data_IF_044284964962
#
_entry.id   IF_044284964962
#
_cell.length_a   1.000
_cell.length_b   1.000
_cell.length_c   1.000
_cell.angle_alpha   90.00
_cell.angle_beta   90.00
_cell.angle_gamma   90.00
#
_symmetry.space_group_name_H-M   'P 1'
#
loop_
_entity.id
_entity.type
_entity.pdbx_description
1 polymer ?
#
# COMPACT_ATOMS: atom_id res chain seq x y z
N UNK A 1 53.19 17.22 -0.77
CA UNK A 1 52.39 18.05 0.09
C UNK A 1 51.08 17.57 0.75
N UNK A 2 50.97 16.86 2.02
CA UNK A 2 49.95 15.84 2.28
C UNK A 2 48.88 17.17 2.77
N UNK A 3 47.83 16.78 2.36
CA UNK A 3 46.10 17.60 2.57
C UNK A 3 46.44 16.84 4.26
N UNK A 4 46.84 17.38 5.58
CA UNK A 4 46.31 17.21 6.74
C UNK A 4 44.30 17.80 6.94
N UNK A 5 43.81 16.75 7.32
CA UNK A 5 42.43 17.60 7.37
C UNK A 5 41.31 16.26 7.69
N UNK A 6 41.51 15.47 8.74
CA UNK A 6 40.26 14.81 9.16
C UNK A 6 39.30 15.91 9.64
N UNK A 7 38.12 16.47 8.76
CA UNK A 7 36.90 16.95 9.32
C UNK A 7 36.14 15.98 9.71
N UNK A 8 35.93 16.02 10.90
CA UNK A 8 34.76 15.18 11.65
C UNK A 8 34.05 15.91 10.84
N UNK A 9 33.35 14.55 10.33
CA UNK A 9 31.55 14.62 9.90
C UNK A 9 30.67 14.29 10.83
N UNK A 10 30.69 15.42 11.56
CA UNK A 10 29.63 16.19 12.75
C UNK A 10 28.72 14.61 12.71
N UNK A 11 28.51 14.31 13.70
CA UNK A 11 26.97 13.15 13.34
C UNK A 11 25.77 13.93 12.83
N UNK A 12 25.31 13.22 12.10
CA UNK A 12 24.11 14.03 11.98
C UNK A 12 22.97 14.26 13.07
N UNK A 13 22.47 15.66 13.45
CA UNK A 13 21.48 16.30 14.55
C UNK A 13 21.01 14.99 14.93
N UNK A 14 20.78 14.75 16.32
CA UNK A 14 19.39 13.44 16.64
C UNK A 14 18.50 14.37 16.01
N UNK A 15 17.38 13.46 15.75
CA UNK A 15 15.85 13.49 15.38
C UNK A 15 15.10 13.95 17.32
N UNK A 16 14.41 15.12 16.66
CA UNK A 16 13.79 15.47 18.26
C UNK A 16 12.31 14.91 17.88
N UNK A 17 12.27 13.52 17.80
CA UNK A 17 10.64 13.00 17.92
C UNK A 17 9.58 13.77 18.96
N UNK A 18 8.70 14.41 18.18
CA UNK A 18 7.26 14.39 19.27
C UNK A 18 6.53 14.30 18.61
N UNK A 19 5.37 13.76 20.09
CA UNK A 19 4.08 13.75 19.92
C UNK A 19 3.17 14.44 18.64
N UNK A 20 2.29 13.96 17.81
CA UNK A 20 1.95 14.94 17.22
C UNK A 20 0.28 14.57 17.18
N UNK A 21 -0.16 13.62 16.32
CA UNK A 21 -1.75 13.03 16.76
C UNK A 21 -2.16 11.51 16.56
N UNK A 22 -2.88 11.31 17.23
CA UNK A 22 -3.16 10.57 17.50
C UNK A 22 -4.74 9.75 16.78
N UNK A 23 -4.73 8.76 16.18
CA UNK A 23 -6.46 8.68 15.31
C UNK A 23 -6.81 7.69 15.72
N UNK A 24 -8.40 7.02 16.21
CA UNK A 24 -8.82 6.36 17.23
C UNK A 24 -8.51 5.95 18.38
N UNK A 25 -8.74 7.33 19.21
CA UNK A 25 -8.74 7.55 20.71
C UNK A 25 -9.77 7.08 21.50
N UNK A 26 -9.75 6.15 21.80
CA UNK A 26 -11.23 5.08 23.13
C UNK A 26 -11.25 5.81 24.29
N UNK A 27 -12.41 5.37 24.45
CA UNK A 27 -12.36 5.94 26.04
C UNK A 27 -11.20 4.63 26.81
N UNK A 28 -11.22 4.94 28.12
CA UNK A 28 -10.44 3.78 29.08
C UNK A 28 -11.67 2.85 29.19
N UNK A 29 -11.32 1.70 28.78
CA UNK A 29 -11.73 0.60 29.09
C UNK A 29 -12.17 0.07 28.38
N UNK A 30 -12.36 0.56 27.01
CA UNK A 30 -12.90 0.05 25.53
C UNK A 30 -11.78 -0.95 24.86
N UNK A 31 -12.43 -2.09 24.47
CA UNK A 31 -11.60 -3.18 23.97
C UNK A 31 -11.25 -2.98 22.37
N UNK A 32 -10.26 -3.01 22.11
CA UNK A 32 -9.71 -2.39 19.84
C UNK A 32 -10.79 -4.28 19.38
N UNK A 33 -12.16 -3.49 18.46
CA UNK A 33 -12.12 -4.73 17.79
C UNK A 33 -11.48 -5.30 16.54
N UNK A 34 -11.04 -6.69 16.59
CA UNK A 34 -10.20 -7.29 16.25
C UNK A 34 -10.65 -6.25 14.41
N UNK A 35 -11.41 -6.18 13.61
CA UNK A 35 -11.78 -5.29 11.88
C UNK A 35 -11.03 -3.96 12.40
N UNK A 36 -10.54 -3.20 13.37
CA UNK A 36 -10.71 -1.64 13.84
C UNK A 36 -8.93 -1.82 13.59
N UNK A 37 -8.03 -3.17 13.95
CA UNK A 37 -6.75 -3.09 14.07
C UNK A 37 -5.78 -2.99 12.47
N UNK A 38 -5.54 -2.07 12.56
CA UNK A 38 -4.80 -1.47 10.78
C UNK A 38 -3.72 -2.89 10.71
N UNK A 39 -3.51 -2.94 9.75
CA UNK A 39 -3.07 -4.16 8.95
C UNK A 39 -1.95 -3.37 7.88
N UNK A 40 -2.15 -2.42 6.98
CA UNK A 40 -1.07 -1.58 6.68
C UNK A 40 -1.25 -0.44 6.50
N UNK A 41 -0.17 0.32 6.26
CA UNK A 41 -0.03 1.65 6.31
C UNK A 41 0.76 2.32 4.95
N UNK A 42 0.44 3.28 4.32
CA UNK A 42 1.58 3.61 2.82
C UNK A 42 1.14 4.93 2.63
N UNK A 43 1.96 5.97 2.81
CA UNK A 43 2.20 7.75 2.53
C UNK A 43 2.07 7.24 1.07
N UNK A 44 2.09 8.67 0.48
CA UNK A 44 2.24 8.82 -1.29
C UNK A 44 3.55 9.22 -1.36
N UNK A 45 4.26 9.66 -2.49
CA UNK A 45 5.68 9.92 -3.13
C UNK A 45 5.80 11.03 -2.47
N UNK A 46 4.48 12.00 -2.49
CA UNK A 46 4.65 13.51 -2.09
C UNK A 46 4.86 14.01 -0.69
N UNK A 47 3.99 12.72 0.12
CA UNK A 47 3.99 13.32 1.14
C UNK A 47 2.83 13.88 1.70
N UNK A 48 2.13 13.78 0.91
CA UNK A 48 0.74 14.60 1.36
C UNK A 48 -0.49 13.94 1.91
N UNK A 49 -0.40 12.51 0.92
CA UNK A 49 -1.60 11.90 1.80
C UNK A 49 -0.82 10.61 2.18
N UNK A 50 -2.00 9.97 3.30
CA UNK A 50 -1.58 8.70 3.73
C UNK A 50 -2.57 7.75 3.64
N UNK A 51 -2.71 6.26 3.43
CA UNK A 51 -3.36 5.48 3.14
C UNK A 51 -3.42 4.40 4.57
N UNK A 52 -4.29 3.97 4.95
CA UNK A 52 -4.69 3.08 5.77
C UNK A 52 -5.11 2.00 5.45
N UNK A 53 -4.86 0.90 6.02
CA UNK A 53 -5.70 -0.32 5.73
C UNK A 53 -5.88 -1.27 6.90
N UNK A 54 -6.86 -1.83 7.34
CA UNK A 54 -7.61 -2.84 8.67
C UNK A 54 -8.06 -4.16 8.16
N UNK A 55 -7.69 -4.68 9.39
CA UNK A 55 -8.68 -6.35 9.11
C UNK A 55 -9.70 -6.48 8.77
N UNK A 56 -10.17 -5.50 8.90
CA UNK A 56 -12.04 -5.25 8.79
C UNK A 56 -12.04 -5.05 6.86
N UNK A 57 -11.19 -4.82 6.26
CA UNK A 57 -10.98 -4.66 4.90
C UNK A 57 -11.56 -3.26 4.62
N UNK A 58 -11.41 -2.43 5.24
CA UNK A 58 -11.23 -0.93 4.89
C UNK A 58 -10.14 -0.43 4.90
N UNK A 59 -10.49 0.79 4.07
CA UNK A 59 -9.21 1.51 3.17
C UNK A 59 -9.10 3.08 3.66
N UNK A 60 -8.91 3.81 4.56
CA UNK A 60 -8.69 5.19 4.92
C UNK A 60 -7.62 5.76 4.45
N UNK A 61 -8.31 7.14 3.99
CA UNK A 61 -7.38 8.38 3.50
C UNK A 61 -7.35 9.17 4.06
N UNK A 62 -6.16 10.13 4.22
CA UNK A 62 -6.08 11.32 5.23
C UNK A 62 -4.87 11.66 4.55
N UNK A 63 -5.55 13.77 4.62
CA UNK A 63 -4.68 14.54 3.54
C UNK A 63 -4.11 14.94 4.66
N UNK A 64 -2.37 15.73 4.40
CA UNK A 64 -2.05 16.41 4.95
C UNK A 64 -2.29 18.37 5.01
N UNK A 65 -2.41 19.10 6.17
CA UNK A 65 -3.29 20.47 6.27
C UNK A 65 -2.48 21.68 5.95
N UNK A 66 -1.11 21.03 6.52
CA UNK A 66 -0.07 22.28 6.69
C UNK A 66 0.23 22.93 5.56
N UNK A 67 0.03 22.40 3.99
CA UNK A 67 0.16 23.12 2.99
C UNK A 67 -0.86 23.81 1.87
N UNK A 68 -1.94 23.35 2.71
CA UNK A 68 -3.30 24.34 2.40
C UNK A 68 -3.59 25.72 3.12
N UNK A 69 -3.06 26.16 4.28
CA UNK A 69 -3.03 27.35 4.62
C UNK A 69 -2.44 28.39 3.90
N UNK A 70 -3.36 29.06 2.97
CA UNK A 70 -3.05 30.40 2.25
C UNK A 70 -2.53 31.36 3.45
N UNK A 71 -1.12 31.05 3.50
CA UNK A 71 -0.53 32.22 4.11
C UNK A 71 -0.60 33.41 4.01
N UNK A 72 -1.79 34.24 4.32
CA UNK A 72 -1.92 35.56 4.02
C UNK A 72 -0.49 36.50 3.88
N UNK A 73 -0.31 37.25 2.94
CA UNK A 73 0.93 38.05 2.86
C UNK A 73 1.05 38.70 4.13
N UNK A 74 0.21 39.30 4.68
CA UNK A 74 -0.02 40.14 5.73
C UNK A 74 0.78 39.40 7.05
N UNK A 75 0.56 37.73 7.38
CA UNK A 75 1.49 37.22 8.09
C UNK A 75 2.67 36.80 8.38
N UNK A 76 3.08 36.97 6.82
CA UNK A 76 4.60 36.34 6.34
C UNK A 76 5.23 37.78 6.68
N UNK A 77 4.90 39.17 6.83
CA UNK A 77 5.23 40.16 7.18
C UNK A 77 5.64 40.64 8.95
N UNK A 78 5.15 39.85 9.69
CA UNK A 78 4.74 39.87 11.22
C UNK A 78 6.15 38.81 11.75
N UNK A 79 6.50 37.85 11.08
CA UNK A 79 7.41 36.89 11.98
C UNK A 79 9.17 36.67 11.26
N UNK A 80 9.85 37.15 11.87
CA UNK A 80 10.97 36.92 11.66
C UNK A 80 11.83 35.50 11.80
N UNK A 81 11.27 34.20 11.52
CA UNK A 81 11.30 33.14 11.55
C UNK A 81 10.53 31.88 11.05
N UNK A 82 10.79 31.39 10.47
CA UNK A 82 9.13 30.04 9.98
C UNK A 82 9.27 29.48 10.88
N UNK A 83 7.98 30.14 11.62
CA UNK A 83 7.40 28.42 12.39
C UNK A 83 7.01 27.49 11.37
N UNK A 84 7.78 26.35 11.23
CA UNK A 84 7.55 24.82 11.28
C UNK A 84 7.08 24.43 11.80
N UNK A 85 5.54 24.86 11.30
CA UNK A 85 3.99 23.73 11.75
C UNK A 85 4.55 22.22 11.46
N UNK A 86 4.19 21.68 12.14
CA UNK A 86 4.47 20.03 12.31
C UNK A 86 3.15 19.68 11.28
N UNK A 87 3.57 18.67 10.38
CA UNK A 87 2.61 18.17 9.27
C UNK A 87 1.49 17.43 10.14
N UNK A 88 0.58 17.77 9.90
CA UNK A 88 -0.81 17.48 10.88
C UNK A 88 -1.45 16.83 9.51
N UNK A 89 -2.19 15.48 9.59
CA UNK A 89 -2.89 14.60 8.82
C UNK A 89 -4.63 14.95 9.25
N UNK A 90 -5.72 14.67 8.05
CA UNK A 90 -6.52 15.19 8.22
C UNK A 90 -7.49 13.92 7.89
N UNK A 91 -8.37 13.52 8.26
CA UNK A 91 -9.27 12.27 7.67
C UNK A 91 -9.89 12.87 6.02
N UNK A 92 -9.82 12.20 5.17
CA UNK A 92 -10.17 12.64 3.52
C UNK A 92 -11.56 11.89 3.47
N UNK A 93 -11.21 10.53 3.53
CA UNK A 93 -12.37 9.60 3.00
C UNK A 93 -12.29 8.29 3.26
N UNK A 94 -13.18 7.16 3.62
CA UNK A 94 -12.83 5.73 3.62
C UNK A 94 -14.09 5.15 2.69
N UNK A 95 -13.60 4.04 2.72
CA UNK A 95 -14.26 2.82 1.54
C UNK A 95 -14.54 1.41 2.09
N UNK A 96 -15.08 0.60 1.91
CA UNK A 96 -14.79 -0.73 1.90
C UNK A 96 -14.04 -1.22 0.50
N UNK A 97 -12.93 -2.00 1.08
CA UNK A 97 -12.33 -2.65 -0.35
C UNK A 97 -12.11 -3.79 -0.41
N UNK A 98 -12.38 -4.88 0.88
CA UNK A 98 -12.22 -6.13 0.38
C UNK A 98 -13.65 -6.59 1.19
N UNK A 99 -14.24 -7.66 1.41
CA UNK A 99 -15.50 -8.47 1.95
C UNK A 99 -15.18 -9.73 2.16
N UNK A 100 -15.43 -10.41 3.08
CA UNK A 100 -15.02 -12.01 3.50
C UNK A 100 -15.67 -12.79 2.44
N UNK A 101 -14.61 -13.57 1.67
CA UNK A 101 -15.60 -14.26 0.22
C UNK A 101 -14.48 -15.99 0.61
N UNK A 102 -15.70 -16.57 0.51
CA UNK A 102 -15.47 -18.34 0.77
C UNK A 102 -15.42 -18.74 -1.06
N UNK A 103 -14.41 -19.37 -0.74
CA UNK A 103 -13.78 -20.90 -1.98
C UNK A 103 -14.43 -21.66 -1.90
N UNK A 104 -15.48 -21.86 -2.78
CA UNK A 104 -16.21 -23.43 -2.05
C UNK A 104 -15.52 -24.69 -2.80
N UNK A 105 -14.70 -24.35 -3.78
CA UNK A 105 -13.91 -25.84 -4.26
C UNK A 105 -13.06 -25.48 -3.95
N UNK A 106 -12.04 -25.24 -2.74
CA UNK A 106 -11.12 -25.23 -2.58
C UNK A 106 -11.54 -25.63 -0.74
N UNK A 107 -12.44 -24.90 -0.32
CA UNK A 107 -13.16 -24.93 0.90
C UNK A 107 -12.44 -23.98 1.71
N UNK A 108 -11.98 -22.70 1.01
CA UNK A 108 -10.97 -21.84 1.78
C UNK A 108 -11.83 -20.29 2.31
N UNK A 109 -11.63 -20.02 3.14
CA UNK A 109 -12.18 -18.96 3.85
C UNK A 109 -11.04 -17.30 3.22
N UNK A 110 -11.68 -16.57 2.69
CA UNK A 110 -10.46 -15.61 2.19
C UNK A 110 -10.90 -14.57 3.17
N UNK A 111 -10.14 -13.84 3.74
CA UNK A 111 -10.08 -12.51 5.04
C UNK A 111 -10.09 -11.41 3.88
N UNK A 112 -11.20 -10.59 4.43
CA UNK A 112 -11.34 -9.14 4.08
C UNK A 112 -9.99 -8.40 4.07
N UNK A 113 -8.93 -8.99 5.43
CA UNK A 113 -7.77 -7.92 5.87
C UNK A 113 -7.13 -7.39 4.53
N UNK A 114 -6.66 -6.12 4.79
CA UNK A 114 -6.07 -5.32 3.86
C UNK A 114 -4.38 -5.70 4.16
N UNK A 115 -3.62 -6.76 3.13
CA UNK A 115 -2.52 -6.92 3.42
C UNK A 115 -1.64 -5.94 3.07
N UNK A 116 -1.27 -5.04 1.87
CA UNK A 116 -0.91 -4.15 1.68
C UNK A 116 -1.85 -3.16 0.55
N UNK A 117 -1.03 -1.90 0.68
CA UNK A 117 -1.21 -0.50 0.21
C UNK A 117 -0.52 -0.13 -0.38
N UNK A 118 -0.95 0.28 -1.89
CA UNK A 118 0.12 1.02 -2.70
C UNK A 118 -0.44 1.78 -3.82
N UNK A 119 0.19 3.31 -3.51
CA UNK A 119 -0.07 4.80 -4.05
C UNK A 119 0.58 4.26 -5.53
N UNK A 120 -0.24 4.52 -6.57
CA UNK A 120 -0.21 4.21 -8.03
C UNK A 120 -0.52 6.27 -8.09
N UNK A 121 0.34 6.46 -9.66
CA UNK A 121 0.80 8.04 -10.21
C UNK A 121 -0.47 8.08 -10.09
N UNK A 122 -0.98 9.72 -9.35
CA UNK A 122 -2.02 10.60 -9.62
C UNK A 122 -2.51 11.03 -11.29
N UNK A 123 -3.60 10.76 -11.57
CA UNK A 123 -4.00 11.08 -12.94
C UNK A 123 -5.26 12.01 -12.99
N UNK A 124 -5.37 13.49 -13.41
CA UNK A 124 -5.95 14.22 -14.08
C UNK A 124 -6.58 14.73 -12.15
N UNK A 125 -5.82 14.89 -11.23
CA UNK A 125 -6.69 15.33 -9.92
C UNK A 125 -6.81 14.44 -9.16
N UNK A 126 -7.07 12.97 -10.04
CA UNK A 126 -7.34 12.35 -8.78
C UNK A 126 -6.19 11.14 -8.14
N UNK A 127 -6.51 10.60 -6.84
CA UNK A 127 -5.76 9.81 -6.29
C UNK A 127 -6.49 8.48 -6.99
N UNK A 128 -4.94 7.71 -6.59
CA UNK A 128 -5.04 6.20 -7.56
C UNK A 128 -4.43 5.83 -6.77
N UNK A 129 -4.84 4.27 -6.02
CA UNK A 129 -4.05 3.39 -5.48
C UNK A 129 -4.49 1.56 -5.46
N UNK A 130 -3.36 1.29 -5.42
CA UNK A 130 -3.83 -0.84 -5.19
C UNK A 130 -3.88 -1.11 -3.81
N UNK A 131 -5.29 -1.95 -3.67
CA UNK A 131 -4.96 -2.42 -2.41
C UNK A 131 -5.23 -4.38 -2.25
N UNK A 132 -4.72 -5.07 -1.55
CA UNK A 132 -4.83 -6.31 -1.75
C UNK A 132 -5.09 -6.91 -0.24
N UNK A 133 -5.57 -8.01 -0.35
CA UNK A 133 -6.13 -9.43 0.80
C UNK A 133 -5.07 -10.46 -0.01
N UNK A 134 -5.41 -11.38 0.83
CA UNK A 134 -4.36 -12.29 0.27
C UNK A 134 -4.67 -13.59 -0.98
N UNK A 135 -5.79 -12.85 -1.66
CA UNK A 135 -6.30 -13.73 -3.12
C UNK A 135 -6.35 -13.03 -4.00
N UNK A 136 -6.38 -11.24 -3.52
CA UNK A 136 -7.27 -10.30 -4.85
C UNK A 136 -6.90 -9.08 -4.98
N UNK A 137 -6.26 -8.46 -5.70
CA UNK A 137 -6.17 -6.88 -6.00
C UNK A 137 -6.96 -6.21 -6.60
N UNK A 138 -7.43 -5.00 -5.81
CA UNK A 138 -8.18 -3.99 -5.83
C UNK A 138 -7.54 -2.57 -6.96
N UNK A 139 -7.38 -2.11 -7.89
CA UNK A 139 -7.61 -0.88 -8.46
C UNK A 139 -8.55 0.14 -8.17
N UNK A 140 -8.17 1.31 -7.03
CA UNK A 140 -8.78 2.10 -6.44
C UNK A 140 -8.56 3.82 -6.68
N UNK A 141 -9.81 4.15 -7.65
CA UNK A 141 -9.56 5.64 -7.99
C UNK A 141 -10.64 6.32 -7.35
N UNK A 142 -9.86 7.68 -6.50
CA UNK A 142 -10.80 8.22 -5.48
C UNK A 142 -10.53 9.81 -6.10
N UNK A 143 -12.20 10.46 -6.77
CA UNK A 143 -12.02 11.17 -7.24
C UNK A 143 -13.09 12.56 -6.65
N UNK A 144 -12.62 13.67 -6.60
CA UNK A 144 -14.27 14.66 -6.43
C UNK A 144 -15.13 14.40 -7.29
N UNK A 145 -16.57 14.61 -7.21
CA UNK A 145 -17.49 14.29 -8.19
C UNK A 145 -18.51 15.53 -7.57
N UNK A 146 -18.21 16.65 -8.48
CA UNK A 146 -18.98 17.69 -8.62
C UNK A 146 -20.86 16.77 -8.85
N UNK A 147 -21.97 16.91 -7.71
CA UNK A 147 -22.76 16.88 -7.41
C UNK A 147 -23.53 17.60 -8.50
N UNK A 148 -23.98 17.34 -9.50
CA UNK A 148 -24.62 18.18 -10.55
C UNK A 148 -26.37 17.71 -10.47
N UNK A 149 -27.10 19.26 -9.97
CA UNK A 149 -28.94 19.59 -9.72
C UNK A 149 -29.41 19.47 -11.30
N UNK A 150 -29.64 18.96 -11.60
CA UNK A 150 -30.32 19.68 -13.05
C UNK A 150 -31.38 20.33 -12.46
N UNK A 151 -31.15 21.57 -13.03
CA UNK A 151 -32.28 22.45 -13.27
C UNK A 151 -33.25 23.34 -14.27
N UNK A 152 -34.63 23.69 -14.58
CA UNK A 152 -34.56 24.14 -15.24
C UNK A 152 -35.51 22.83 -16.63
N UNK A 153 -35.72 22.39 -16.05
CA UNK A 153 -36.20 21.16 -16.65
C UNK A 153 -37.88 21.58 -17.67
N UNK A 154 -38.38 21.58 -18.66
CA UNK A 154 -39.15 21.99 -19.73
C UNK A 154 -40.54 21.22 -18.81
N UNK A 155 -40.62 20.16 -18.15
CA UNK A 155 -41.08 19.20 -17.28
C UNK A 155 -41.10 19.09 -15.62
N UNK A 156 -41.78 19.77 -14.82
CA UNK A 156 -41.98 20.14 -13.61
C UNK A 156 -42.24 18.40 -13.16
N UNK A 157 -41.57 17.09 -12.38
CA UNK A 157 -42.35 15.91 -12.21
C UNK A 157 -42.61 16.36 -10.63
N UNK A 158 -43.93 16.27 -10.85
CA UNK A 158 -45.04 16.99 -9.55
C UNK A 158 -45.17 15.49 -8.83
N UNK A 159 -44.19 14.88 -8.28
CA UNK A 159 -44.54 13.92 -6.94
C UNK A 159 -43.08 13.83 -6.29
N UNK A 160 -42.91 15.29 -5.49
CA UNK A 160 -42.33 15.35 -3.89
C UNK A 160 -42.92 15.95 -2.80
N UNK A 161 -43.95 15.99 -2.19
CA UNK A 161 -44.40 16.66 -1.39
C UNK A 161 -45.50 15.68 -0.50
N UNK A 162 -45.18 15.21 0.38
CA UNK A 162 -45.70 14.21 1.42
C UNK A 162 -45.98 13.06 1.73
N UNK A 163 -45.38 12.48 2.62
CA UNK A 163 -45.25 10.73 3.15
C UNK A 163 -46.64 9.69 2.46
N UNK A 164 -46.10 9.01 2.50
CA UNK A 164 -47.63 7.19 2.27
C UNK A 164 -47.50 6.65 1.38
N UNK A 165 -46.86 5.30 2.12
CA UNK A 165 -46.56 4.16 1.61
C UNK A 165 -47.95 3.73 -0.08
N UNK A 166 -47.67 3.02 -0.80
CA UNK A 166 -48.26 1.43 -0.85
C UNK A 166 -47.47 1.30 -2.26
N UNK A 167 -47.06 -0.07 -2.07
CA UNK A 167 -47.19 -0.82 -3.32
C UNK A 167 -47.36 -0.76 -5.12
N UNK A 168 -46.41 -1.55 -5.96
CA UNK A 168 -46.82 -1.96 -6.94
C UNK A 168 -47.20 -1.68 -7.98
N UNK A 169 -46.86 -1.31 -8.86
CA UNK A 169 -47.47 -1.52 -10.33
C UNK A 169 -46.45 -1.14 -11.36
N UNK A 170 -46.33 -1.63 -12.76
CA UNK A 170 -45.66 -0.98 -13.79
C UNK A 170 -45.67 1.05 -13.98
N UNK A 171 -44.95 1.27 -13.08
CA UNK A 171 -45.35 3.10 -13.32
C UNK A 171 -44.72 3.34 -15.14
N UNK A 172 -45.00 3.36 -16.21
CA UNK A 172 -45.29 4.23 -17.12
C UNK A 172 -45.10 5.53 -16.47
N UNK A 173 -44.10 6.60 -16.45
CA UNK A 173 -44.29 8.20 -15.99
C UNK A 173 -44.80 8.46 -16.60
N UNK A 174 -46.13 9.10 -16.25
CA UNK A 174 -46.79 9.90 -16.60
C UNK A 174 -46.60 11.46 -17.06
N UNK A 175 -46.14 11.48 -18.05
CA UNK A 175 -45.34 12.98 -18.56
C UNK A 175 -46.69 14.10 -18.55
N UNK A 176 -47.01 14.53 -17.51
CA UNK A 176 -48.51 15.93 -17.56
C UNK A 176 -48.12 17.10 -18.29
N UNK A 177 -48.35 17.28 -19.69
CA UNK A 177 -48.15 18.41 -20.92
C UNK A 177 -48.95 19.43 -20.48
N UNK A 178 -48.72 20.22 -20.04
CA UNK A 178 -49.63 21.99 -19.88
C UNK A 178 -50.35 22.07 -21.44
N UNK A 179 -52.11 21.89 -21.29
CA UNK A 179 -53.10 22.67 -21.75
C UNK A 179 -52.48 23.59 -22.83
N UNK A 180 -51.89 23.34 -23.78
CA UNK A 180 -51.39 24.76 -24.83
C UNK A 180 -50.33 24.01 -25.54
N UNK A 181 -49.59 22.84 -25.06
CA UNK A 181 -48.36 22.85 -25.11
C UNK A 181 -46.98 23.75 -24.19
N UNK A 182 -45.54 22.73 -24.70
CA UNK A 182 -44.72 24.32 -24.48
C UNK A 182 -44.15 25.11 -24.75
N UNK A 183 -44.78 26.66 -24.69
CA UNK A 183 -44.34 27.38 -25.81
C UNK A 183 -43.15 27.56 -26.03
N UNK A 184 -42.14 27.35 -25.46
CA UNK A 184 -40.50 27.52 -25.93
C UNK A 184 -39.89 26.32 -24.76
N UNK A 185 -38.98 25.96 -26.10
CA UNK A 185 -38.06 24.93 -24.87
C UNK A 185 -36.90 25.56 -24.92
N UNK A 186 -36.05 25.24 -23.34
CA UNK A 186 -35.02 25.46 -22.67
C UNK A 186 -34.12 24.17 -22.51
N UNK A 187 -32.77 24.17 -22.62
CA UNK A 187 -31.90 23.37 -22.39
C UNK A 187 -31.78 23.11 -21.02
N UNK A 188 -31.96 21.73 -19.89
CA UNK A 188 -31.89 21.89 -19.02
C UNK A 188 -30.25 22.22 -18.08
N UNK A 189 -30.21 22.90 -17.57
CA UNK A 189 -28.94 23.86 -16.42
C UNK A 189 -28.26 23.11 -15.45
N UNK A 190 -27.49 23.00 -15.84
CA UNK A 190 -26.50 22.14 -14.72
C UNK A 190 -25.93 22.75 -12.96
N UNK A 191 -26.70 22.88 -12.35
CA UNK A 191 -26.16 23.71 -11.59
C UNK A 191 -25.15 23.04 -10.52
N UNK A 192 -24.15 23.11 -10.03
CA UNK A 192 -23.39 22.20 -9.11
C UNK A 192 -23.22 22.91 -7.58
N UNK A 193 -23.67 22.17 -6.73
CA UNK A 193 -24.21 22.29 -5.14
C UNK A 193 -22.88 21.97 -4.68
N UNK A 194 -22.62 20.56 -5.00
CA UNK A 194 -21.53 20.17 -3.71
C UNK A 194 -20.33 19.02 -4.21
N UNK A 195 -19.26 19.20 -3.73
CA UNK A 195 -17.94 18.34 -3.93
C UNK A 195 -18.21 17.17 -3.49
N UNK A 196 -18.07 15.61 -3.71
CA UNK A 196 -18.15 15.04 -2.77
C UNK A 196 -17.03 13.99 -3.56
N UNK A 197 -16.42 13.26 -2.19
CA UNK A 197 -14.84 12.49 -2.76
C UNK A 197 -15.91 11.19 -2.84
N UNK A 198 -15.82 10.28 -4.23
CA UNK A 198 -15.90 9.13 -4.44
C UNK A 198 -14.90 7.96 -4.92
N UNK A 199 -14.58 7.41 -4.24
CA UNK A 199 -14.01 5.80 -4.59
C UNK A 199 -14.77 5.23 -5.02
N UNK A 200 -14.04 4.48 -6.33
CA UNK A 200 -14.41 3.86 -7.09
C UNK A 200 -13.52 2.73 -7.72
N UNK A 201 -13.82 1.19 -7.56
CA UNK A 201 -12.96 0.35 -7.31
C UNK A 201 -12.99 -0.02 -9.06
N UNK A 202 -11.76 0.49 -10.19
CA UNK A 202 -11.67 0.21 -11.57
C UNK A 202 -11.51 -1.23 -12.06
N UNK A 203 -10.93 -1.58 -10.84
CA UNK A 203 -10.67 -3.41 -11.53
C UNK A 203 -9.70 -3.93 -10.24
N UNK A 204 -10.58 -5.42 -10.67
CA UNK A 204 -10.36 -6.53 -9.84
C UNK A 204 -8.86 -7.65 -10.42
N UNK A 205 -7.76 -7.39 -9.76
CA UNK A 205 -7.30 -8.56 -10.50
C UNK A 205 -6.93 -10.04 -9.21
N UNK A 206 -7.89 -10.96 -10.09
CA UNK A 206 -8.02 -11.96 -9.47
C UNK A 206 -7.45 -13.58 -9.86
N UNK A 207 -7.79 -14.56 -9.31
CA UNK A 207 -7.26 -16.35 -9.39
C UNK A 207 -6.07 -15.88 -10.29
N UNK A 208 -5.08 -15.48 -10.05
CA UNK A 208 -3.46 -15.69 -10.20
C UNK A 208 -2.89 -16.31 -9.14
N UNK A 209 -3.04 -15.82 -8.08
CA UNK A 209 -2.46 -16.59 -6.86
C UNK A 209 -3.05 -18.01 -6.11
N UNK A 210 -1.97 -18.85 -5.97
CA UNK A 210 -2.61 -20.44 -5.27
C UNK A 210 -2.77 -19.94 -3.51
N UNK A 211 -1.28 -19.09 -3.39
CA UNK A 211 -1.06 -18.59 -2.04
C UNK A 211 -1.05 -17.10 -1.51
N UNK A 212 -1.09 -17.09 -0.57
CA UNK A 212 -1.14 -15.71 0.07
C UNK A 212 -0.05 -14.87 -0.66
N UNK A 213 -1.14 -13.80 -0.90
CA UNK A 213 -0.26 -12.31 -1.23
C UNK A 213 0.00 -11.30 0.07
N UNK A 214 1.43 -11.66 -0.46
CA UNK A 214 2.52 -10.73 0.57
C UNK A 214 2.80 -9.64 0.26
N UNK A 215 2.93 -9.49 -1.19
CA UNK A 215 3.23 -7.94 -1.69
C UNK A 215 2.59 -7.67 -2.97
N UNK A 216 2.83 -6.01 -2.96
CA UNK A 216 2.23 -5.55 -4.42
C UNK A 216 3.23 -4.07 -4.61
N UNK A 217 3.75 -4.06 -5.76
CA UNK A 217 4.58 -3.07 -5.74
C UNK A 217 4.71 -2.84 -7.69
N UNK A 218 4.22 -1.24 -7.53
CA UNK A 218 3.96 -0.74 -8.70
C UNK A 218 5.34 -0.39 -9.49
N UNK A 219 5.55 -0.79 -11.36
CA UNK A 219 6.60 -0.69 -11.75
C UNK A 219 7.11 1.18 -12.30
N UNK A 220 8.08 1.88 -12.38
CA UNK A 220 8.73 3.14 -12.36
C UNK A 220 8.44 3.32 -14.11
N UNK A 221 7.71 2.14 -14.71
CA UNK A 221 6.98 2.76 -16.52
C UNK A 221 5.31 3.18 -15.67
N UNK A 222 4.45 3.24 -14.94
CA UNK A 222 3.37 3.87 -14.52
C UNK A 222 2.05 2.89 -15.34
N UNK A 223 2.41 1.65 -16.09
CA UNK A 223 1.14 0.80 -16.66
C UNK A 223 1.18 -0.63 -15.93
N UNK A 224 2.60 -0.78 -15.12
CA UNK A 224 2.62 -2.31 -14.92
C UNK A 224 2.88 -1.97 -13.07
N UNK A 225 2.53 -3.37 -12.89
CA UNK A 225 2.71 -3.72 -11.05
C UNK A 225 2.83 -5.05 -11.18
N UNK A 226 3.33 -5.39 -9.98
CA UNK A 226 4.06 -6.76 -9.66
C UNK A 226 3.17 -7.56 -8.38
N UNK A 227 2.33 -8.74 -8.50
CA UNK A 227 1.89 -9.02 -7.15
C UNK A 227 2.68 -10.66 -6.57
N UNK A 228 3.09 -10.35 -5.38
CA UNK A 228 3.96 -11.94 -5.34
C UNK A 228 2.85 -12.36 -3.56
N UNK A 229 3.02 -14.40 -3.77
CA UNK A 229 3.06 -14.78 -3.03
C UNK A 229 4.01 -15.79 -2.99
N UNK A 230 3.62 -16.60 -1.86
CA UNK A 230 4.61 -17.43 -0.79
C UNK A 230 5.41 -17.85 -2.36
N UNK A 231 4.65 -18.59 -3.76
CA UNK A 231 5.82 -18.95 -4.77
C UNK A 231 6.22 -18.69 -6.11
N UNK A 232 5.29 -17.50 -6.22
CA UNK A 232 5.01 -16.88 -7.37
C UNK A 232 5.20 -15.49 -7.62
N UNK A 233 5.56 -15.24 -8.41
CA UNK A 233 5.36 -12.91 -8.77
C UNK A 233 4.91 -13.39 -10.06
N UNK A 234 3.54 -12.73 -10.40
CA UNK A 234 2.95 -12.17 -11.28
C UNK A 234 2.95 -10.97 -11.56
N UNK A 235 2.84 -10.66 -13.25
CA UNK A 235 3.14 -8.92 -13.59
C UNK A 235 1.78 -8.59 -14.41
N UNK A 236 1.47 -7.48 -14.14
CA UNK A 236 -0.02 -7.24 -14.21
C UNK A 236 0.09 -6.53 -14.70
N UNK A 237 -0.36 -5.84 -16.34
CA UNK A 237 -0.94 -4.49 -16.80
C UNK A 237 -1.75 -3.67 -15.91
N UNK A 238 -1.95 -2.55 -15.52
CA UNK A 238 -3.21 -1.95 -14.73
C UNK A 238 -4.25 -1.44 -15.65
N UNK A 239 -4.19 -1.71 -17.02
CA UNK A 239 -5.64 -1.39 -17.69
C UNK A 239 -5.77 -2.93 -18.20
N UNK A 240 -5.44 -4.14 -17.61
CA UNK A 240 -6.04 -5.37 -18.51
C UNK A 240 -5.82 -6.15 -17.13
N UNK A 241 -7.36 -6.69 -16.47
CA UNK A 241 -7.62 -7.10 -15.25
C UNK A 241 -8.02 -9.07 -15.37
N UNK A 242 -7.80 -9.68 -16.78
CA UNK A 242 -8.86 -10.82 -17.13
C UNK A 242 -7.01 -11.68 -16.77
N UNK A 243 -5.74 -10.93 -17.03
CA UNK A 243 -4.48 -11.60 -17.38
C UNK A 243 -3.27 -11.06 -16.55
N UNK A 244 -2.68 -12.03 -16.26
CA UNK A 244 -1.09 -11.93 -15.95
C UNK A 244 -0.54 -12.67 -16.01
N UNK A 245 1.22 -12.19 -16.00
CA UNK A 245 2.25 -12.93 -16.56
C UNK A 245 3.06 -13.56 -15.29
N UNK A 246 3.02 -14.99 -15.26
CA UNK A 246 3.75 -15.70 -13.96
C UNK A 246 5.90 -14.68 -14.51
N UNK A 247 6.04 -14.03 -14.04
CA UNK A 247 7.72 -14.09 -13.94
C UNK A 247 8.88 -14.54 -13.12
N UNK A 248 8.28 -15.16 -11.90
CA UNK A 248 9.11 -16.08 -11.20
C UNK A 248 7.85 -16.98 -10.37
N UNK A 249 8.63 -18.16 -10.46
CA UNK A 249 7.74 -19.41 -9.73
C UNK A 249 8.86 -20.30 -9.14
N UNK A 250 9.12 -20.22 -8.22
CA UNK A 250 9.76 -20.89 -6.84
C UNK A 250 9.58 -22.56 -6.38
N UNK A 251 8.10 -23.13 -6.93
CA UNK A 251 7.54 -23.81 -7.02
C UNK A 251 7.99 -25.18 -7.12
N UNK A 252 8.85 -25.73 -6.16
CA UNK A 252 9.36 -27.34 -6.65
C UNK A 252 8.34 -28.11 -7.20
N UNK A 253 9.17 -29.05 -7.75
CA UNK A 253 8.26 -30.29 -8.89
C UNK A 253 7.32 -30.90 -7.61
N UNK A 254 7.93 -31.40 -6.96
CA UNK A 254 7.23 -32.13 -5.71
C UNK A 254 7.59 -30.87 -4.00
N UNK A 255 5.91 -30.80 -3.60
CA UNK A 255 5.80 -30.18 -2.80
C UNK A 255 6.71 -30.18 -1.74
N UNK A 256 6.70 -31.35 -1.32
CA UNK A 256 7.68 -32.20 0.12
C UNK A 256 8.91 -31.70 0.02
N UNK A 257 9.62 -31.10 -1.01
CA UNK A 257 11.11 -30.55 -1.32
C UNK A 257 11.14 -29.06 -1.54
N UNK A 258 9.70 -28.39 -0.94
CA UNK A 258 9.38 -27.03 -0.21
C UNK A 258 10.71 -27.17 0.74
N UNK A 259 11.52 -25.95 0.34
CA UNK A 259 12.51 -25.16 1.44
C UNK A 259 13.04 -23.81 1.19
N UNK A 260 11.79 -23.30 0.78
CA UNK A 260 12.00 -21.54 0.27
C UNK A 260 11.10 -20.92 0.09
N UNK A 261 10.23 -19.85 1.00
CA UNK A 261 9.28 -19.36 0.16
C UNK A 261 9.69 -17.90 -0.12
N UNK A 262 8.84 -17.00 -0.60
CA UNK A 262 9.53 -15.70 -1.18
C UNK A 262 7.98 -14.86 -0.43
N UNK A 263 8.84 -14.01 0.76
CA UNK A 263 8.35 -13.20 1.80
C UNK A 263 7.96 -11.53 1.83
N UNK A 264 8.84 -11.18 0.67
CA UNK A 264 8.73 -9.61 -0.08
C UNK A 264 8.89 -9.69 -1.45
N UNK A 265 8.56 -8.57 -2.14
CA UNK A 265 8.74 -8.45 -3.34
C UNK A 265 8.87 -6.79 -4.03
N UNK A 266 9.40 -6.16 -4.16
CA UNK A 266 9.48 -4.72 -4.51
C UNK A 266 10.27 -4.68 -6.56
N UNK A 267 9.54 -3.51 -6.82
CA UNK A 267 10.26 -3.08 -8.19
C UNK A 267 11.44 -2.04 -7.56
N UNK A 268 12.04 -1.97 -8.53
CA UNK A 268 12.98 -0.83 -8.53
C UNK A 268 12.41 1.00 -8.38
N UNK A 269 12.47 1.56 -7.78
CA UNK A 269 11.59 2.62 -7.96
C UNK A 269 11.97 3.87 -9.35
N UNK A 270 13.25 3.49 -9.90
CA UNK A 270 13.36 3.84 -11.41
C UNK A 270 13.78 3.00 -12.44
N UNK A 271 13.32 1.82 -12.33
CA UNK A 271 13.95 1.01 -12.93
C UNK A 271 13.34 0.03 -13.32
N UNK A 272 12.46 0.46 -14.54
CA UNK A 272 11.33 -1.09 -15.20
C UNK A 272 11.89 -2.27 -15.27
N UNK A 273 12.96 -2.43 -15.47
CA UNK A 273 13.37 -3.71 -15.66
C UNK A 273 13.87 -4.34 -14.38
N UNK A 274 13.80 -3.87 -13.19
CA UNK A 274 14.69 -4.69 -12.20
C UNK A 274 13.62 -4.51 -11.10
N UNK A 275 13.68 -6.01 -10.58
CA UNK A 275 12.70 -5.73 -9.36
C UNK A 275 13.42 -6.88 -8.55
N UNK A 276 13.59 -6.79 -6.99
CA UNK A 276 14.06 -7.59 -5.89
C UNK A 276 13.36 -8.26 -5.28
N UNK A 277 13.13 -9.65 -4.84
CA UNK A 277 12.30 -10.57 -3.46
C UNK A 277 13.52 -11.02 -2.83
N UNK A 278 12.80 -11.34 -1.42
CA UNK A 278 13.43 -11.87 -0.44
C UNK A 278 13.00 -13.00 0.02
N UNK A 279 13.22 -14.26 0.60
CA UNK A 279 12.97 -15.35 0.91
C UNK A 279 12.80 -15.67 2.57
N UNK A 280 12.62 -16.29 2.93
CA UNK A 280 12.67 -17.17 3.96
C UNK A 280 13.52 -17.57 4.55
N UNK A 281 14.62 -17.69 3.50
CA UNK A 281 16.17 -18.47 3.86
C UNK A 281 17.21 -16.94 4.44
N UNK A 282 16.62 -16.31 4.24
CA UNK A 282 17.45 -14.46 4.36
C UNK A 282 17.93 -14.04 3.47
N UNK A 283 17.96 -14.70 1.83
CA UNK A 283 18.65 -14.15 1.24
C UNK A 283 17.16 -12.90 0.00
N UNK A 284 18.24 -12.22 -0.52
CA UNK A 284 17.42 -11.49 -1.86
C UNK A 284 18.37 -11.46 -2.97
N UNK A 285 16.86 -11.88 -3.96
CA UNK A 285 17.42 -11.67 -4.79
C UNK A 285 17.20 -10.80 -6.14
N UNK A 286 18.16 -10.27 -6.61
CA UNK A 286 17.65 -8.95 -7.88
C UNK A 286 17.05 -9.72 -9.11
N UNK A 287 16.48 -9.45 -9.75
CA UNK A 287 16.09 -10.35 -11.32
C UNK A 287 16.22 -8.96 -12.02
N UNK A 288 16.71 -8.76 -12.92
CA UNK A 288 16.79 -8.08 -14.12
C UNK A 288 15.73 -8.68 -15.66
N UNK A 289 14.56 -8.65 -15.82
CA UNK A 289 13.39 -9.06 -16.53
C UNK A 289 14.01 -8.27 -18.41
N UNK A 290 15.14 -7.94 -18.55
CA UNK A 290 15.66 -7.90 -19.82
C UNK A 290 16.58 -9.08 -20.10
N UNK A 291 16.75 -9.95 -19.02
CA UNK A 291 18.05 -11.43 -19.26
C UNK A 291 16.99 -12.23 -19.69
N UNK A 292 15.80 -12.48 -19.15
CA UNK A 292 14.73 -14.13 -19.04
C UNK A 292 13.29 -13.20 -18.75
N UNK A 293 12.94 -13.82 -20.26
CA UNK A 293 11.11 -14.04 -20.06
C UNK A 293 10.80 -14.22 -18.75
N UNK A 294 11.03 -15.31 -18.11
CA UNK A 294 10.63 -16.26 -17.34
C UNK A 294 11.22 -16.17 -15.92
N UNK A 295 12.42 -14.95 -15.94
CA UNK A 295 12.83 -14.57 -14.59
C UNK A 295 13.53 -15.43 -13.46
N UNK A 296 14.02 -16.55 -14.73
CA UNK A 296 14.30 -18.32 -13.82
C UNK A 296 15.76 -18.23 -12.85
N UNK A 297 16.54 -16.95 -13.70
CA UNK A 297 17.88 -16.81 -12.86
C UNK A 297 17.92 -15.26 -12.13
N UNK A 298 18.97 -15.29 -10.83
CA UNK A 298 18.33 -13.78 -10.85
C UNK A 298 20.13 -13.23 -11.20
N UNK A 299 19.87 -11.62 -11.30
CA UNK A 299 21.02 -10.83 -11.69
C UNK A 299 21.87 -11.08 -10.75
N UNK A 300 21.78 -10.68 -9.49
CA UNK A 300 22.36 -10.38 -8.19
C UNK A 300 21.71 -11.45 -7.22
N UNK A 301 22.72 -12.03 -6.20
CA UNK A 301 22.26 -12.64 -5.47
C UNK A 301 22.90 -12.08 -3.93
N UNK A 302 22.44 -11.62 -2.81
CA UNK A 302 22.80 -10.86 -1.82
C UNK A 302 22.02 -11.72 -1.04
N UNK A 303 23.04 -12.66 0.06
CA UNK A 303 23.48 -13.60 1.07
C UNK A 303 24.85 -13.15 1.93
N UNK A 304 24.51 -12.96 3.11
CA UNK A 304 25.63 -12.87 4.12
C UNK A 304 26.07 -14.69 4.60
N UNK A 305 27.24 -14.47 4.39
CA UNK A 305 28.07 -15.37 4.19
C UNK A 305 28.44 -15.98 6.10
N UNK A 306 27.47 -16.82 5.98
CA UNK A 306 27.27 -17.41 7.53
C UNK A 306 28.94 -18.19 8.07
N UNK A 307 29.33 -17.98 9.21
CA UNK A 307 30.58 -18.60 9.74
C UNK A 307 30.29 -19.85 10.02
N UNK A 308 31.58 -20.71 9.75
CA UNK A 308 30.76 -22.63 9.88
C UNK A 308 30.68 -22.15 11.73
N UNK A 309 29.44 -23.03 11.91
CA UNK A 309 29.38 -23.17 13.74
C UNK A 309 28.54 -22.14 14.31
N UNK A 310 27.90 -21.15 13.47
CA UNK A 310 26.51 -20.43 13.96
C UNK A 310 25.54 -20.83 13.70
N UNK A 311 24.71 -21.97 13.02
CA UNK A 311 23.61 -22.40 12.68
C UNK A 311 22.65 -23.06 13.57
N UNK A 312 22.05 -22.90 13.90
CA UNK A 312 21.08 -23.04 15.08
C UNK A 312 19.67 -23.13 14.61
N UNK A 313 18.59 -24.20 15.53
CA UNK A 313 17.21 -24.37 14.97
C UNK A 313 16.57 -23.19 14.62
N UNK A 314 17.09 -22.22 15.75
CA UNK A 314 16.26 -20.34 15.75
C UNK A 314 17.42 -19.87 14.38
N UNK A 315 18.05 -19.82 14.41
CA UNK A 315 19.06 -19.05 13.23
C UNK A 315 18.26 -19.12 11.93
N UNK A 316 17.51 -20.33 11.49
CA UNK A 316 17.21 -20.91 9.95
C UNK A 316 15.92 -19.79 10.41
N UNK A 317 14.77 -19.58 11.47
CA UNK A 317 14.11 -18.75 11.92
C UNK A 317 14.07 -17.32 11.79
N UNK A 318 14.82 -16.70 12.43
CA UNK A 318 15.20 -15.78 12.32
C UNK A 318 15.50 -14.81 11.43
N UNK A 319 16.64 -15.85 10.68
CA UNK A 319 16.84 -15.76 9.27
C UNK A 319 16.12 -15.17 8.47
N UNK A 320 14.72 -15.41 8.58
CA UNK A 320 13.45 -14.91 7.46
C UNK A 320 13.67 -13.84 6.96
N UNK A 321 13.85 -13.08 6.03
CA UNK A 321 13.16 -11.87 5.95
C UNK A 321 11.80 -11.90 5.69
N UNK A 322 11.38 -10.22 7.00
CA UNK A 322 9.65 -9.91 6.40
C UNK A 322 9.48 -9.16 5.74
N UNK A 323 10.65 -7.90 5.40
CA UNK A 323 10.25 -6.90 4.53
C UNK A 323 11.74 -6.88 3.77
N UNK A 324 11.13 -6.22 3.18
CA UNK A 324 12.66 -5.17 1.65
C UNK A 324 12.27 -3.94 1.27
N UNK A 325 12.72 -2.94 1.08
CA UNK A 325 12.74 -1.91 0.82
C UNK A 325 13.84 -1.37 -0.06
N UNK A 326 13.61 -0.82 -1.13
CA UNK A 326 14.48 0.14 -1.91
C UNK A 326 14.67 1.26 -1.64
N UNK A 327 15.65 2.14 -1.12
CA UNK A 327 15.89 3.51 -1.00
C UNK A 327 15.72 4.51 -2.34
N UNK A 328 15.74 5.85 -2.40
CA UNK A 328 15.09 6.80 -3.18
C UNK A 328 15.74 6.70 -4.33
N UNK A 329 17.22 6.81 -4.22
CA UNK A 329 17.92 6.71 -5.20
C UNK A 329 17.89 5.20 -5.99
N UNK A 330 17.49 4.34 -5.88
CA UNK A 330 17.67 2.75 -5.95
C UNK A 330 18.82 1.97 -5.62
N UNK A 331 19.82 2.58 -5.76
CA UNK A 331 21.26 2.66 -5.17
C UNK A 331 21.13 1.25 -4.05
N UNK A 332 20.46 1.39 -2.90
CA UNK A 332 20.49 0.81 -1.80
C UNK A 332 18.85 -0.32 -1.07
N UNK A 333 19.12 -1.58 -0.70
CA UNK A 333 17.77 -2.20 -0.52
C UNK A 333 18.25 -2.08 0.87
N UNK A 334 17.12 -1.77 1.96
CA UNK A 334 17.08 -1.80 3.01
C UNK A 334 16.16 -3.46 3.42
N UNK A 335 16.64 -4.32 4.31
CA UNK A 335 16.05 -5.46 4.79
C UNK A 335 15.66 -5.79 6.00
N UNK A 336 14.42 -6.37 6.57
CA UNK A 336 14.41 -6.82 7.56
C UNK A 336 14.09 -7.84 8.39
N UNK A 337 14.98 -8.69 9.09
CA UNK A 337 15.08 -10.24 9.61
C UNK A 337 14.58 -9.81 11.34
N UNK A 338 13.80 -10.43 12.01
CA UNK A 338 13.25 -10.65 13.28
C UNK A 338 14.22 -10.17 13.96
N UNK A 339 15.33 -10.27 14.33
CA UNK A 339 16.51 -9.62 14.92
C UNK A 339 17.07 -8.20 14.47
N UNK A 340 17.22 -8.25 13.37
CA UNK A 340 17.83 -7.01 12.63
C UNK A 340 17.48 -6.01 11.69
N UNK A 341 18.05 -4.91 11.35
CA UNK A 341 17.80 -4.03 9.84
C UNK A 341 19.77 -4.49 9.01
N UNK A 342 19.27 -4.22 8.01
CA UNK A 342 20.36 -4.81 6.85
C UNK A 342 20.22 -3.99 5.80
N UNK A 343 21.03 -3.29 5.59
CA UNK A 343 21.09 -1.63 4.37
C UNK A 343 22.43 -3.02 3.32
N UNK A 344 22.06 -2.79 1.96
CA UNK A 344 22.78 -3.76 0.98
C UNK A 344 23.01 -2.51 0.20
N UNK A 345 24.77 -2.52 -0.66
CA UNK A 345 24.91 -1.45 -1.67
C UNK A 345 24.25 -2.52 -3.37
N UNK A 346 23.41 -2.47 -3.65
CA UNK A 346 23.46 -2.94 -5.19
C UNK A 346 24.47 -3.66 -5.82
N UNK A 347 25.75 -2.59 -5.52
CA UNK A 347 27.71 -3.10 -5.97
C UNK A 347 28.05 -3.84 -5.24
N UNK A 348 27.33 -4.55 -4.16
CA UNK A 348 27.87 -5.10 -3.38
C UNK A 348 27.35 -6.64 -2.67
N UNK A 349 27.34 -7.22 -3.40
CA UNK A 349 26.66 -8.79 -3.27
C UNK A 349 26.93 -9.67 -1.70
N UNK A 350 28.41 -9.40 -1.36
CA UNK A 350 29.15 -9.97 -0.52
C UNK A 350 28.41 -9.89 1.27
N UNK A 351 27.77 -8.88 1.02
CA UNK A 351 27.14 -8.62 2.59
C UNK A 351 26.33 -7.25 2.78
N UNK A 352 25.43 -7.14 3.81
CA UNK A 352 25.44 -5.47 3.91
C UNK A 352 26.46 -4.47 4.46
N UNK A 353 26.27 -3.46 3.80
CA UNK A 353 27.16 -2.34 4.47
C UNK A 353 26.95 -1.79 5.36
N UNK A 354 25.81 -2.22 6.44
CA UNK A 354 25.76 -1.81 7.73
C UNK A 354 24.36 -2.53 8.21
N UNK A 355 24.69 -2.99 9.50
CA UNK A 355 23.75 -3.91 10.26
C UNK A 355 23.03 -3.14 11.45
N UNK A 356 22.10 -3.16 11.88
CA UNK A 356 21.49 -2.38 13.21
C UNK A 356 20.79 -3.52 13.96
N UNK A 357 21.15 -3.47 15.21
CA UNK A 357 20.62 -4.76 16.05
C UNK A 357 19.13 -4.06 16.73
N UNK A 358 18.02 -4.50 16.22
CA UNK A 358 16.82 -4.09 16.65
C UNK A 358 16.32 -4.95 18.20
N UNK A 359 16.02 -6.17 18.19
CA UNK A 359 15.78 -7.12 19.46
C UNK A 359 16.51 -8.20 19.92
N UNK A 360 18.21 -7.77 19.76
CA UNK A 360 19.22 -8.49 20.80
C UNK A 360 18.83 -8.76 22.00
N UNK A 361 18.56 -7.83 22.66
CA UNK A 361 17.51 -8.27 23.93
C UNK A 361 16.59 -9.57 23.79
N UNK A 362 15.79 -9.64 23.25
CA UNK A 362 15.04 -11.03 23.06
C UNK A 362 15.92 -12.67 22.71
N UNK A 363 16.96 -12.01 21.87
CA UNK A 363 18.15 -13.56 21.94
C UNK A 363 17.97 -14.76 22.94
N UNK A 364 17.93 -13.98 24.22
CA UNK A 364 17.91 -15.46 25.34
C UNK A 364 16.42 -16.31 25.42
N UNK A 365 15.43 -15.44 24.86
CA UNK A 365 13.84 -15.73 25.05
C UNK A 365 13.25 -16.45 23.61
N UNK A 366 14.24 -16.49 22.65
CA UNK A 366 13.81 -17.58 21.57
C UNK A 366 13.04 -18.47 21.55
N UNK A 367 13.27 -19.44 22.81
CA UNK A 367 12.45 -20.69 22.70
C UNK A 367 10.70 -20.25 23.40
N UNK A 368 10.36 -19.10 24.18
CA UNK A 368 9.60 -18.61 24.72
C UNK A 368 8.90 -17.95 23.81
N UNK A 369 9.41 -16.69 23.05
CA UNK A 369 8.54 -16.53 21.48
C UNK A 369 8.52 -17.42 20.42
N UNK A 370 8.65 -18.49 20.51
CA UNK A 370 8.12 -20.14 19.54
C UNK A 370 7.20 -20.73 20.00
N UNK A 371 7.44 -20.54 21.70
CA UNK A 371 6.30 -21.24 21.87
C UNK A 371 4.90 -20.47 22.03
N UNK A 372 5.15 -19.42 21.88
CA UNK A 372 3.74 -18.42 21.67
C UNK A 372 3.44 -17.51 20.27
N UNK A 373 4.14 -18.54 19.17
CA UNK A 373 3.92 -17.63 18.14
C UNK A 373 4.82 -16.46 17.53
N UNK A 374 4.75 -15.26 18.34
CA UNK A 374 5.67 -14.11 18.38
C UNK A 374 6.93 -14.50 17.69
N UNK A 375 7.58 -15.50 17.10
CA UNK A 375 9.09 -15.45 16.43
C UNK A 375 8.64 -15.52 14.75
N UNK A 376 7.76 -15.35 14.79
CA UNK A 376 6.74 -15.41 13.64
C UNK A 376 6.17 -13.86 13.03
N UNK A 377 6.37 -13.22 14.02
CA UNK A 377 5.59 -11.75 13.81
C UNK A 377 6.50 -11.51 12.59
N UNK A 378 5.67 -10.65 11.77
CA UNK A 378 6.31 -10.19 10.31
C UNK A 378 6.33 -8.59 10.31
N UNK A 379 7.73 -8.15 10.82
CA UNK A 379 7.53 -6.38 11.34
C UNK A 379 8.08 -5.78 9.90
N UNK A 380 7.65 -5.15 9.27
CA UNK A 380 8.24 -4.03 7.96
C UNK A 380 9.55 -2.95 8.42
N UNK A 381 9.38 -2.63 6.83
CA UNK A 381 10.92 -1.43 7.51
C UNK A 381 10.36 -0.49 6.58
N UNK A 382 11.28 0.81 6.58
CA UNK A 382 11.15 1.50 5.55
C UNK A 382 12.55 2.54 5.71
N UNK A 383 12.79 3.60 4.62
CA UNK A 383 13.60 4.64 4.95
C UNK A 383 12.99 5.68 5.63
N UNK A 384 13.53 6.82 5.79
CA UNK A 384 12.85 8.19 6.56
C UNK A 384 13.42 9.06 5.29
N UNK A 385 12.39 10.01 4.46
CA UNK A 385 12.93 10.17 3.13
C UNK A 385 12.94 12.08 3.25
#
# INVERSE_FOLDING_TARGET
>A
MIPLGNGDVGAPPHLDWKFSQVFGERAAGEEVHEVDIISAIEFDKSGEHLATGDRGGRVVLFERTDAKDHIFRKDLERMDYPVARYPEFRYKTEFQSHEPEFDYLKSLEIEEKINRVRWCQSTNGALSLLSTNDKTVKYWKVQEKKVKKICDMNLENSSSVGNGSLAGTNGAVEFNFPPGGIPSLHLPVVVGHETNLVPRCRRIYAHAHDYHINSISNNSDGETFISADDLRINLWNLEISNQSFNIVDVKPVNMEDLTEVITSAEFHPTHCNTLAYSSSKGTIRLIDMRQSALCDRHAKLFEEQETAGSRSFFTEIIASISDIKFGKDGRYILSRDYMTLKLWDLNMESGPVATFQVHEYLRPKLCDLYENDSIFDKFECCFEW
#
